data_IF_893006517522
#
_entry.id   IF_893006517522
#
_cell.length_a   1.000
_cell.length_b   1.000
_cell.length_c   1.000
_cell.angle_alpha   90.00
_cell.angle_beta   90.00
_cell.angle_gamma   90.00
#
_symmetry.space_group_name_H-M   'P 1'
#
loop_
_entity.id
_entity.type
_entity.pdbx_description
1 polymer ?
#
# COMPACT_ATOMS: atom_id res chain seq x y z
N UNK A 1 38.36 -19.90 15.62
CA UNK A 1 37.02 -21.06 15.76
C UNK A 1 38.18 -22.20 16.16
N UNK A 2 38.44 -22.89 17.38
CA UNK A 2 39.04 -24.04 17.46
C UNK A 2 38.58 -25.32 16.93
N UNK A 3 38.93 -25.94 15.82
CA UNK A 3 39.02 -27.02 15.18
C UNK A 3 38.92 -28.62 16.21
N UNK A 4 39.56 -28.41 16.92
CA UNK A 4 39.95 -29.02 18.13
C UNK A 4 38.95 -29.80 18.54
N UNK A 5 37.83 -29.18 18.94
CA UNK A 5 36.77 -29.44 19.65
C UNK A 5 35.52 -30.17 18.75
N UNK A 6 35.51 -30.49 17.30
CA UNK A 6 35.00 -31.03 16.08
C UNK A 6 35.63 -32.12 16.52
N UNK A 7 34.30 -33.17 16.82
CA UNK A 7 34.54 -34.61 16.64
C UNK A 7 34.91 -35.18 15.31
N UNK A 8 35.74 -36.37 14.92
CA UNK A 8 36.11 -37.10 13.39
C UNK A 8 35.08 -37.00 12.31
N UNK A 9 33.92 -37.05 12.63
CA UNK A 9 32.48 -37.56 12.05
C UNK A 9 31.96 -36.41 11.64
N UNK A 10 32.57 -35.16 11.59
CA UNK A 10 32.21 -33.91 10.68
C UNK A 10 33.16 -33.24 9.81
N UNK A 11 34.42 -33.42 9.58
CA UNK A 11 35.40 -33.40 9.04
C UNK A 11 35.88 -34.43 7.85
N UNK A 12 35.49 -33.88 6.71
CA UNK A 12 35.58 -34.76 5.22
C UNK A 12 36.69 -34.14 5.02
N UNK A 13 37.74 -34.59 4.90
CA UNK A 13 39.02 -34.25 3.76
C UNK A 13 39.17 -32.56 4.52
N UNK A 14 40.09 -32.52 5.39
CA UNK A 14 40.08 -30.93 6.52
C UNK A 14 38.42 -29.55 5.88
N UNK A 15 37.50 -30.40 5.80
CA UNK A 15 35.88 -29.48 5.20
C UNK A 15 35.13 -29.78 6.14
N UNK A 16 34.94 -28.73 6.85
CA UNK A 16 33.90 -29.16 7.66
C UNK A 16 32.05 -29.40 7.15
N UNK A 17 31.36 -30.90 7.23
CA UNK A 17 31.13 -30.83 6.16
C UNK A 17 29.62 -31.70 7.38
N UNK A 18 28.53 -30.55 7.10
CA UNK A 18 27.16 -31.06 8.27
C UNK A 18 25.97 -31.31 8.08
N UNK A 19 25.73 -32.45 7.36
CA UNK A 19 24.85 -33.32 6.76
C UNK A 19 23.38 -33.12 7.23
N UNK A 20 22.56 -31.82 7.88
CA UNK A 20 21.55 -31.75 8.16
C UNK A 20 20.50 -32.52 7.32
N UNK A 21 19.58 -33.52 8.20
CA UNK A 21 18.21 -33.89 7.15
C UNK A 21 17.23 -33.53 8.13
N UNK A 22 16.44 -32.39 7.21
CA UNK A 22 15.24 -31.38 7.73
C UNK A 22 14.08 -32.85 7.24
N UNK A 23 13.28 -33.34 8.13
CA UNK A 23 12.52 -34.09 7.98
C UNK A 23 11.00 -33.06 8.59
N UNK A 24 10.29 -32.41 7.52
CA UNK A 24 9.05 -31.78 7.52
C UNK A 24 7.34 -32.41 8.23
N UNK A 25 7.73 -32.73 9.24
CA UNK A 25 6.18 -33.64 10.21
C UNK A 25 5.37 -32.54 9.94
N UNK A 26 4.32 -32.52 9.26
CA UNK A 26 3.56 -31.99 9.29
C UNK A 26 2.22 -32.73 10.56
N UNK A 27 2.50 -32.13 11.25
CA UNK A 27 1.31 -32.52 12.51
C UNK A 27 0.49 -32.70 12.36
N UNK A 28 -0.36 -31.51 11.93
CA UNK A 28 -1.79 -32.42 11.57
C UNK A 28 -2.10 -31.69 9.78
N UNK A 29 -2.66 -32.29 8.40
CA UNK A 29 -2.70 -31.89 7.55
C UNK A 29 -4.05 -30.46 7.82
N UNK A 30 -5.09 -30.20 8.47
CA UNK A 30 -6.19 -29.08 8.43
C UNK A 30 -5.91 -28.28 9.24
N UNK A 31 -4.37 -27.98 9.77
CA UNK A 31 -3.72 -27.18 10.30
C UNK A 31 -2.48 -26.53 9.86
N UNK A 32 -2.90 -24.95 9.31
CA UNK A 32 -1.35 -24.14 8.78
C UNK A 32 0.13 -24.66 9.94
N UNK A 33 0.89 -24.75 9.20
CA UNK A 33 2.45 -25.06 9.83
C UNK A 33 2.18 -23.82 11.16
N UNK A 34 2.67 -24.92 12.26
CA UNK A 34 2.71 -23.88 13.61
C UNK A 34 3.90 -22.31 13.07
N UNK A 35 3.74 -21.37 14.08
CA UNK A 35 4.37 -20.54 13.63
C UNK A 35 5.76 -21.08 14.24
N UNK A 36 6.95 -20.32 13.89
CA UNK A 36 8.29 -21.02 14.34
C UNK A 36 8.15 -21.31 15.54
N UNK A 37 8.56 -22.52 15.87
CA UNK A 37 8.59 -22.60 17.53
C UNK A 37 9.51 -21.77 18.45
N UNK A 38 8.77 -21.66 19.70
CA UNK A 38 9.73 -20.19 20.16
C UNK A 38 11.30 -20.13 20.33
N UNK A 39 12.04 -21.29 20.65
CA UNK A 39 13.40 -21.12 20.76
C UNK A 39 14.31 -21.55 19.21
N UNK A 40 13.87 -22.03 18.37
CA UNK A 40 14.17 -21.40 16.94
C UNK A 40 13.64 -19.97 16.66
N UNK A 41 12.60 -19.70 16.63
CA UNK A 41 12.10 -18.05 16.44
C UNK A 41 13.30 -16.84 17.06
N UNK A 42 13.72 -17.13 18.45
CA UNK A 42 14.98 -16.64 19.09
C UNK A 42 16.31 -16.78 18.52
N UNK A 43 16.40 -17.84 17.76
CA UNK A 43 17.76 -18.04 17.23
C UNK A 43 17.31 -17.19 15.75
N UNK A 44 16.56 -17.49 14.93
CA UNK A 44 16.12 -17.38 13.43
C UNK A 44 16.53 -15.37 14.31
N UNK A 45 16.05 -14.67 14.82
CA UNK A 45 15.76 -13.41 15.47
C UNK A 45 17.13 -12.84 15.48
N UNK A 46 17.99 -13.59 16.47
CA UNK A 46 19.41 -13.40 16.64
C UNK A 46 20.13 -13.23 14.94
N UNK A 47 19.67 -13.90 14.55
CA UNK A 47 20.66 -13.48 13.15
C UNK A 47 20.19 -12.53 11.97
N UNK A 48 18.99 -12.92 12.07
CA UNK A 48 18.04 -12.17 11.03
C UNK A 48 17.64 -10.51 11.15
N UNK A 49 17.39 -10.21 12.12
CA UNK A 49 16.77 -9.22 12.87
C UNK A 49 17.15 -7.91 11.48
N UNK A 50 18.73 -7.64 12.07
CA UNK A 50 19.10 -6.63 11.11
C UNK A 50 18.62 -6.83 9.69
N UNK A 51 18.62 -7.97 8.50
CA UNK A 51 18.31 -8.08 7.55
C UNK A 51 16.31 -7.87 7.18
N UNK A 52 16.16 -8.82 7.99
CA UNK A 52 14.51 -7.68 8.38
C UNK A 52 13.76 -6.28 8.35
N UNK A 53 14.84 -5.86 9.06
CA UNK A 53 14.56 -4.26 9.43
C UNK A 53 14.57 -3.73 8.12
N UNK A 54 16.03 -3.91 7.51
CA UNK A 54 16.61 -3.60 6.15
C UNK A 54 15.34 -3.34 4.97
N UNK A 55 14.80 -4.87 4.73
CA UNK A 55 13.85 -5.05 3.90
C UNK A 55 12.84 -4.34 4.49
N UNK A 56 11.88 -4.46 5.55
CA UNK A 56 10.69 -3.40 6.13
C UNK A 56 11.24 -2.14 5.70
N UNK A 57 12.26 -1.38 6.38
CA UNK A 57 12.69 -0.29 5.94
C UNK A 57 12.67 -0.01 4.45
N UNK A 58 13.61 -0.36 3.60
CA UNK A 58 13.48 -0.10 2.41
C UNK A 58 12.00 -0.44 1.68
N UNK A 59 11.37 -1.47 2.03
CA UNK A 59 9.40 -1.38 1.77
C UNK A 59 8.82 -0.37 1.94
N UNK A 60 9.13 0.00 3.38
CA UNK A 60 8.03 1.38 3.65
C UNK A 60 8.38 2.51 3.03
N UNK A 61 9.64 2.60 2.46
CA UNK A 61 10.19 4.27 2.01
C UNK A 61 10.00 3.85 0.93
N UNK A 62 10.12 2.98 -0.11
CA UNK A 62 9.70 2.68 -1.49
C UNK A 62 8.34 3.21 -1.64
N UNK A 63 7.30 2.97 -0.71
CA UNK A 63 5.73 3.59 -0.34
C UNK A 63 5.45 4.75 -0.08
N UNK A 64 6.28 5.33 0.30
CA UNK A 64 6.53 6.49 1.67
C UNK A 64 6.98 7.57 0.52
N UNK A 65 7.86 7.20 -0.45
CA UNK A 65 8.83 8.42 -1.72
C UNK A 65 7.32 8.45 -2.64
N UNK A 66 6.77 7.39 -3.40
CA UNK A 66 5.23 7.60 -3.88
C UNK A 66 4.54 8.35 -3.58
N UNK A 67 4.06 8.21 -2.51
CA UNK A 67 3.15 9.02 -2.01
C UNK A 67 3.72 11.08 -1.49
N UNK A 68 4.54 10.85 -0.90
CA UNK A 68 5.19 12.06 -1.12
C UNK A 68 5.25 12.87 -2.15
N UNK A 69 5.61 12.02 -3.29
CA UNK A 69 6.01 12.60 -4.24
C UNK A 69 4.71 13.25 -5.07
N UNK A 70 3.25 12.80 -4.95
CA UNK A 70 1.98 12.81 -5.42
C UNK A 70 1.98 14.76 -4.73
N UNK A 71 1.77 14.11 -3.46
CA UNK A 71 1.25 15.43 -2.36
C UNK A 71 2.39 16.39 -2.63
N UNK A 72 3.39 16.55 -3.09
CA UNK A 72 4.33 17.49 -3.70
C UNK A 72 3.79 18.22 -4.83
N UNK A 73 3.54 17.37 -5.77
CA UNK A 73 2.78 17.74 -7.12
C UNK A 73 1.43 18.46 -6.73
N UNK A 74 1.54 19.57 -6.62
CA UNK A 74 -0.04 20.50 -5.92
C UNK A 74 -0.87 20.41 -6.90
N UNK A 75 -0.38 20.61 -8.14
CA UNK A 75 -1.95 20.30 -9.07
C UNK A 75 -2.59 19.08 -9.37
N UNK A 76 -1.75 18.19 -8.89
CA UNK A 76 -1.59 16.72 -8.99
C UNK A 76 -2.85 16.27 -7.69
N UNK A 77 -2.32 16.86 -6.55
CA UNK A 77 -3.04 16.25 -5.24
C UNK A 77 -3.86 16.95 -5.70
N UNK A 78 -4.21 18.49 -5.74
CA UNK A 78 -5.50 19.07 -4.98
C UNK A 78 -6.63 18.49 -6.08
N UNK A 79 -6.36 18.39 -7.57
CA UNK A 79 -7.19 17.05 -8.30
C UNK A 79 -7.39 16.06 -7.75
N UNK A 80 -6.84 15.16 -7.02
CA UNK A 80 -7.11 14.21 -6.28
C UNK A 80 -8.11 14.29 -5.35
N UNK A 81 -8.13 14.99 -4.39
CA UNK A 81 -8.56 16.06 -3.42
C UNK A 81 -10.34 16.24 -3.57
N UNK A 82 -10.00 17.08 -4.94
CA UNK A 82 -11.24 17.41 -5.36
C UNK A 82 -12.24 16.53 -5.54
N UNK A 83 -11.59 15.63 -6.53
CA UNK A 83 -11.98 14.14 -6.74
C UNK A 83 -12.75 13.01 -5.80
N UNK A 84 -11.94 13.27 -5.16
CA UNK A 84 -12.01 12.56 -3.57
C UNK A 84 -13.41 12.83 -2.42
N UNK A 85 -13.53 14.31 -2.80
CA UNK A 85 -14.23 14.81 -1.90
C UNK A 85 -15.73 14.97 -2.82
N UNK A 86 -15.49 14.80 -4.25
CA UNK A 86 -16.62 14.89 -4.96
C UNK A 86 -17.57 13.39 -5.13
N UNK A 87 -17.16 12.80 -4.75
CA UNK A 87 -17.21 11.01 -4.52
C UNK A 87 -18.36 11.09 -3.56
N UNK A 88 -19.13 10.23 -3.58
CA UNK A 88 -20.36 10.22 -2.92
C UNK A 88 -20.05 8.89 -1.79
N UNK A 89 -20.67 8.88 -0.40
CA UNK A 89 -20.08 8.48 0.79
C UNK A 89 -20.32 6.69 0.17
N UNK A 90 -21.17 6.30 -0.32
CA UNK A 90 -21.23 4.47 -0.39
C UNK A 90 -20.11 4.30 -1.31
N UNK A 91 -19.62 4.70 -1.70
CA UNK A 91 -18.33 5.01 -3.17
C UNK A 91 -17.60 4.85 -2.30
N UNK A 92 -17.09 6.14 -1.96
CA UNK A 92 -15.92 6.13 -1.20
C UNK A 92 -15.64 4.85 0.13
N UNK A 93 -16.82 4.57 0.83
CA UNK A 93 -16.70 3.49 1.29
C UNK A 93 -16.53 1.96 0.92
N UNK A 94 -16.56 2.20 -0.24
CA UNK A 94 -16.34 0.68 -0.96
C UNK A 94 -15.13 0.82 -1.38
N UNK A 95 -14.40 1.84 -1.90
CA UNK A 95 -13.10 2.12 -2.41
C UNK A 95 -11.84 2.19 -1.39
N UNK A 96 -12.31 2.28 0.33
CA UNK A 96 -11.30 2.23 1.16
C UNK A 96 -11.64 1.04 1.54
N UNK A 97 -11.69 -0.11 0.72
CA UNK A 97 -11.68 -1.27 1.57
C UNK A 97 -11.29 -2.73 0.54
N UNK A 98 -10.75 -3.41 0.69
CA UNK A 98 -10.58 -4.35 0.05
C UNK A 98 -10.14 -6.37 0.58
N UNK A 99 -10.16 -7.25 0.28
CA UNK A 99 -10.59 -8.54 0.86
C UNK A 99 -8.74 -8.77 1.41
N UNK A 100 -8.91 -9.49 2.23
CA UNK A 100 -7.85 -10.01 2.93
C UNK A 100 -7.09 -10.62 2.08
N UNK A 101 -8.01 -11.80 1.47
CA UNK A 101 -7.05 -12.75 0.32
C UNK A 101 -6.16 -12.20 -0.75
N UNK A 102 -7.28 -11.10 -1.23
CA UNK A 102 -6.14 -10.41 -2.26
C UNK A 102 -5.10 -9.84 -1.69
N UNK A 103 -5.07 -9.22 -0.65
CA UNK A 103 -4.24 -8.20 -0.12
C UNK A 103 -2.73 -9.05 0.27
N UNK A 104 -3.55 -10.40 1.20
CA UNK A 104 -2.05 -11.23 1.58
C UNK A 104 -1.86 -12.09 0.19
N UNK A 105 -2.77 -12.12 -0.65
CA UNK A 105 -1.99 -13.47 -1.69
C UNK A 105 -0.53 -12.25 -2.33
N UNK A 106 -0.79 -11.02 -2.37
CA UNK A 106 0.00 -10.05 -3.18
C UNK A 106 1.08 -10.36 -2.19
N UNK A 107 0.89 -10.13 -1.03
CA UNK A 107 2.09 -9.61 0.11
C UNK A 107 3.24 -10.88 0.28
N UNK A 108 2.30 -12.30 -0.14
CA UNK A 108 3.31 -13.09 0.06
C UNK A 108 4.16 -13.11 -1.56
N UNK A 109 3.53 -12.81 -2.30
CA UNK A 109 4.21 -12.78 -3.62
C UNK A 109 5.40 -12.35 -3.37
N UNK A 110 4.99 -10.82 -2.43
CA UNK A 110 6.46 -10.16 -2.44
C UNK A 110 7.48 -9.97 -1.60
N UNK A 111 7.12 -10.54 -0.36
CA UNK A 111 7.69 -11.18 0.23
C UNK A 111 8.39 -12.60 0.41
N UNK A 112 7.83 -13.27 -0.35
CA UNK A 112 8.31 -15.00 -0.08
C UNK A 112 9.11 -15.20 -1.62
N UNK A 113 10.37 -15.44 -0.91
CA UNK A 113 12.01 -16.37 -1.79
C UNK A 113 11.31 -17.79 -1.18
N UNK A 114 11.40 -18.57 -2.55
CA UNK A 114 11.28 -19.98 -1.80
C UNK A 114 13.15 -20.83 -1.11
N UNK A 115 12.62 -21.02 -0.37
CA UNK A 115 13.99 -21.34 0.62
C UNK A 115 15.32 -20.74 1.41
N UNK A 116 14.39 -19.48 1.52
CA UNK A 116 15.40 -18.16 2.10
C UNK A 116 14.74 -18.38 3.58
N UNK A 117 15.64 -18.35 4.32
CA UNK A 117 15.76 -18.76 6.11
C UNK A 117 14.71 -17.57 6.81
N UNK A 118 15.58 -15.93 5.68
CA UNK A 118 14.31 -15.02 6.02
C UNK A 118 13.21 -15.00 5.73
N UNK A 119 12.77 -15.47 5.13
CA UNK A 119 11.47 -15.51 4.12
C UNK A 119 9.85 -15.92 5.28
N UNK A 120 10.97 -16.95 6.01
CA UNK A 120 10.31 -17.73 7.09
C UNK A 120 9.82 -16.84 8.16
N UNK A 121 10.48 -16.50 9.03
CA UNK A 121 10.82 -15.11 9.30
C UNK A 121 10.25 -13.86 9.78
N UNK A 122 10.01 -13.46 8.49
CA UNK A 122 8.89 -12.42 7.62
C UNK A 122 7.41 -13.15 7.49
N UNK A 123 7.41 -14.50 7.51
CA UNK A 123 5.89 -14.86 7.11
C UNK A 123 5.24 -14.77 8.81
N UNK A 124 6.31 -15.18 9.21
CA UNK A 124 5.88 -15.34 10.99
C UNK A 124 5.32 -13.75 11.11
N UNK A 125 6.26 -12.96 10.94
CA UNK A 125 5.74 -11.33 11.83
C UNK A 125 4.56 -10.99 10.50
N UNK A 126 4.30 -11.14 9.49
CA UNK A 126 3.27 -10.76 8.93
C UNK A 126 2.25 -11.66 9.13
N UNK A 127 2.02 -12.98 10.23
CA UNK A 127 1.55 -13.32 10.53
C UNK A 127 0.82 -12.72 11.67
N UNK A 128 1.56 -13.02 12.79
CA UNK A 128 1.54 -12.44 14.09
C UNK A 128 0.97 -11.15 14.22
N UNK A 129 1.72 -9.72 13.19
CA UNK A 129 1.43 -8.68 12.71
C UNK A 129 -0.22 -8.50 12.13
N UNK A 130 -0.64 -9.32 11.68
CA UNK A 130 -2.23 -9.56 10.94
C UNK A 130 -3.31 -9.85 12.27
N UNK A 131 -2.73 -11.11 13.22
CA UNK A 131 -3.09 -11.25 14.38
C UNK A 131 -3.59 -10.02 15.26
N UNK A 132 -2.50 -9.27 15.34
CA UNK A 132 -2.24 -7.78 16.23
C UNK A 132 -2.92 -6.99 15.75
N UNK A 133 -3.82 -6.55 14.29
CA UNK A 133 -4.54 -6.02 13.42
C UNK A 133 -6.13 -6.17 14.15
N UNK A 134 -5.73 -8.22 14.16
CA UNK A 134 -7.55 -8.36 13.87
C UNK A 134 -8.17 -8.08 15.49
N UNK A 135 -6.94 -8.66 16.75
CA UNK A 135 -6.97 -8.30 18.00
C UNK A 135 -7.37 -6.36 18.42
N UNK A 136 -7.10 -5.95 17.61
CA UNK A 136 -6.93 -4.40 18.23
C UNK A 136 -8.31 -3.72 17.42
N UNK A 137 -9.11 -4.06 16.36
CA UNK A 137 -10.63 -4.37 15.99
C UNK A 137 -11.61 -4.68 17.06
N UNK A 138 -11.00 -5.90 17.63
CA UNK A 138 -11.86 -6.74 18.35
C UNK A 138 -12.45 -6.02 19.83
N UNK A 139 -11.00 -5.53 19.94
CA UNK A 139 -10.84 -4.64 21.38
C UNK A 139 -12.15 -3.77 21.65
N UNK A 140 -12.25 -3.01 20.70
CA UNK A 140 -12.67 -1.56 20.85
C UNK A 140 -14.23 -1.84 21.29
N UNK A 141 -14.86 -3.16 21.55
CA UNK A 141 -15.87 -3.21 22.10
C UNK A 141 -16.38 -3.88 23.31
N UNK A 142 -15.12 -3.86 23.88
CA UNK A 142 -16.02 -3.79 25.75
C UNK A 142 -14.48 -3.31 26.28
N UNK A 143 -14.55 -2.25 26.82
CA UNK A 143 -13.80 -1.64 28.38
C UNK A 143 -12.80 -1.04 28.17
N UNK A 144 -12.69 0.02 28.60
CA UNK A 144 -11.90 0.17 29.97
C UNK A 144 -10.70 0.04 30.48
N UNK A 145 -9.80 0.70 30.59
CA UNK A 145 -8.28 1.13 31.10
C UNK A 145 -7.52 -0.23 31.83
N UNK A 146 -6.71 -0.53 31.01
CA UNK A 146 -4.98 -1.02 31.83
C UNK A 146 -4.24 -0.49 31.23
N UNK A 147 -3.01 -0.34 31.90
CA UNK A 147 -1.47 0.71 31.29
C UNK A 147 -1.03 -0.26 30.86
N UNK A 148 0.04 -0.65 29.26
CA UNK A 148 1.11 0.40 29.43
C UNK A 148 1.30 0.03 27.77
N UNK A 149 1.01 1.19 27.17
CA UNK A 149 1.25 0.77 25.34
C UNK A 149 1.87 1.99 25.29
N UNK A 150 3.48 1.73 25.88
CA UNK A 150 4.63 2.52 24.55
C UNK A 150 4.02 2.98 23.30
N UNK A 151 3.33 4.36 23.12
CA UNK A 151 3.32 4.85 22.09
C UNK A 151 3.01 4.53 20.66
N UNK A 152 2.09 3.21 20.26
CA UNK A 152 1.98 2.79 19.07
C UNK A 152 0.87 3.76 18.26
N UNK A 153 1.54 4.70 17.46
CA UNK A 153 0.95 5.11 16.66
C UNK A 153 -0.50 4.76 16.29
N UNK A 154 -1.75 4.96 15.95
CA UNK A 154 -3.43 5.04 15.93
C UNK A 154 -2.90 3.56 14.76
N UNK A 155 -3.05 2.59 14.37
CA UNK A 155 -3.64 2.04 13.07
C UNK A 155 -4.03 2.55 11.78
N UNK A 156 -3.07 2.43 10.72
CA UNK A 156 -3.72 3.14 8.82
C UNK A 156 -4.83 2.41 9.01
N UNK A 157 -4.80 1.36 9.09
CA UNK A 157 -5.95 0.19 8.56
C UNK A 157 -6.46 -0.64 9.78
N UNK A 158 -8.03 -0.95 9.08
CA UNK A 158 -8.37 -2.05 10.00
C UNK A 158 -8.66 -3.45 9.28
N UNK A 159 -8.90 -4.48 9.94
CA UNK A 159 -9.15 -6.48 9.72
C UNK A 159 -10.69 -6.41 10.31
N UNK A 160 -11.63 -6.29 9.81
CA UNK A 160 -13.16 -6.82 10.31
C UNK A 160 -13.09 -7.71 8.80
N UNK A 161 -13.56 -8.77 9.53
CA UNK A 161 -14.22 -10.22 9.13
C UNK A 161 -12.88 -11.14 8.09
N UNK A 162 -13.04 -10.60 7.26
CA UNK A 162 -12.27 -10.89 5.51
C UNK A 162 -11.83 -9.86 4.95
N UNK A 163 -11.91 -8.51 5.58
CA UNK A 163 -11.80 -7.49 4.60
C UNK A 163 -10.69 -6.07 5.25
N UNK A 164 -9.60 -5.35 5.14
CA UNK A 164 -9.10 -4.77 4.88
C UNK A 164 -9.54 -3.06 4.55
N UNK A 165 -9.81 -2.42 5.77
CA UNK A 165 -10.22 -0.93 5.92
C UNK A 165 -9.78 0.01 5.72
N UNK A 166 -9.49 0.79 5.74
CA UNK A 166 -8.47 1.77 6.12
C UNK A 166 -9.67 2.71 6.99
N UNK A 167 -8.50 3.42 8.23
CA UNK A 167 -9.44 3.22 9.77
C UNK A 167 -10.10 4.92 9.56
N UNK A 168 -10.06 5.17 8.93
CA UNK A 168 -9.97 6.95 8.78
C UNK A 168 -10.30 7.61 7.72
N UNK A 169 -10.74 8.52 7.54
CA UNK A 169 -9.86 9.44 6.17
C UNK A 169 -9.13 9.43 4.92
N UNK A 170 -9.35 9.36 3.93
CA UNK A 170 -8.45 8.63 3.27
C UNK A 170 -6.76 9.93 2.50
N UNK A 171 -7.58 10.73 3.00
CA UNK A 171 -6.58 11.54 2.36
C UNK A 171 -5.70 12.20 3.83
N UNK A 172 -6.30 12.55 4.83
CA UNK A 172 -5.75 12.38 6.46
C UNK A 172 -4.73 10.81 6.41
N UNK A 173 -4.81 10.25 5.77
CA UNK A 173 -4.35 8.73 6.07
C UNK A 173 -3.07 8.70 4.95
N UNK A 174 -2.94 9.33 3.86
CA UNK A 174 -2.12 9.41 2.43
C UNK A 174 -0.81 10.52 3.28
N UNK A 175 -1.64 11.67 3.56
CA UNK A 175 -0.73 12.62 4.51
C UNK A 175 0.25 11.95 5.56
N UNK A 176 -0.47 11.25 6.25
CA UNK A 176 0.10 10.59 7.48
C UNK A 176 1.17 9.80 7.05
N UNK A 177 0.72 8.83 6.18
CA UNK A 177 1.83 8.28 5.72
C UNK A 177 2.80 8.71 4.77
N UNK A 178 2.94 9.94 4.46
CA UNK A 178 3.85 10.71 3.68
C UNK A 178 4.95 10.86 4.68
N UNK A 179 4.35 11.55 5.84
CA UNK A 179 4.66 12.27 7.25
C UNK A 179 5.36 11.44 8.47
N UNK A 180 4.77 10.39 8.85
CA UNK A 180 5.29 9.35 9.98
C UNK A 180 6.83 9.13 9.45
N UNK A 181 7.14 9.33 10.53
CA UNK A 181 8.86 8.96 10.87
C UNK A 181 8.88 7.63 10.74
N UNK A 182 9.89 6.88 10.14
CA UNK A 182 10.12 5.20 9.77
C UNK A 182 10.17 4.72 11.22
N UNK A 183 9.63 4.00 11.86
CA UNK A 183 9.84 3.00 13.28
C UNK A 183 11.24 2.46 13.47
N UNK A 184 12.46 2.90 12.85
CA UNK A 184 13.21 2.23 13.14
C UNK A 184 14.29 3.74 13.31
N UNK A 185 13.90 4.70 13.50
CA UNK A 185 15.24 5.85 14.13
C UNK A 185 14.92 5.36 15.95
N UNK A 186 16.49 4.69 16.15
CA UNK A 186 16.94 5.07 17.53
C UNK A 186 16.32 6.13 18.05
N UNK A 187 15.38 6.46 18.98
CA UNK A 187 14.94 7.53 19.65
C UNK A 187 16.61 7.71 20.07
N UNK A 188 17.12 8.76 19.66
CA UNK A 188 18.44 9.57 20.59
C UNK A 188 17.94 8.94 21.88
N UNK A 189 19.62 8.61 22.19
CA UNK A 189 19.75 8.57 23.89
C UNK A 189 19.70 10.06 24.26
N UNK A 190 18.55 10.13 25.52
CA UNK A 190 18.27 11.17 25.80
C UNK A 190 19.16 10.94 26.99
N UNK A 191 20.26 12.08 27.00
CA UNK A 191 21.31 11.88 28.17
C UNK A 191 20.35 11.80 29.68
N UNK A 192 19.92 10.46 30.35
CA UNK A 192 19.45 10.39 31.54
C UNK A 192 20.87 9.86 32.57
N UNK A 193 21.16 11.04 32.80
CA UNK A 193 22.24 10.66 33.72
C UNK A 193 21.69 10.37 34.56
N UNK A 194 21.20 8.57 35.12
CA UNK A 194 21.06 7.92 36.20
C UNK A 194 21.78 7.06 36.66
N UNK A 195 23.09 7.94 37.63
CA UNK A 195 23.36 7.12 38.54
C UNK A 195 23.88 5.78 38.74
N UNK A 196 25.10 5.30 38.42
CA UNK A 196 25.43 4.82 38.57
C UNK A 196 25.47 4.03 40.31
N UNK A 197 24.95 2.89 41.02
CA UNK A 197 25.50 2.11 42.05
C UNK A 197 25.56 0.27 41.29
N UNK A 198 26.81 0.10 41.46
CA UNK A 198 26.79 -1.07 41.79
C UNK A 198 25.91 -2.03 42.49
N UNK A 199 25.61 -2.97 42.15
CA UNK A 199 26.11 -4.80 42.93
C UNK A 199 25.44 -6.24 42.27
N UNK A 200 26.98 -6.86 41.72
CA UNK A 200 26.10 -7.91 40.96
C UNK A 200 25.20 -8.99 40.84
N UNK A 201 24.78 -9.45 40.54
CA UNK A 201 24.07 -10.74 40.60
C UNK A 201 22.68 -10.78 39.44
N UNK A 202 23.23 -11.90 38.46
CA UNK A 202 22.02 -12.40 37.43
C UNK A 202 21.50 -11.56 36.18
N UNK A 203 22.77 -12.31 35.25
CA UNK A 203 22.67 -12.16 33.66
C UNK A 203 22.12 -12.55 33.47
N UNK A 204 20.82 -13.03 33.82
CA UNK A 204 19.41 -14.33 32.97
C UNK A 204 18.49 -13.19 32.47
N UNK A 205 18.36 -12.09 33.43
CA UNK A 205 17.35 -11.21 33.20
C UNK A 205 17.14 -9.99 32.29
N UNK A 206 18.18 -9.65 31.78
CA UNK A 206 18.61 -8.79 30.85
C UNK A 206 18.69 -9.16 29.73
N UNK A 207 18.89 -10.80 29.21
CA UNK A 207 18.75 -11.21 28.23
C UNK A 207 17.64 -11.79 27.33
N UNK A 208 16.81 -11.60 28.67
CA UNK A 208 15.55 -12.00 28.48
C UNK A 208 14.37 -11.27 27.76
N UNK A 209 14.77 -9.84 28.50
CA UNK A 209 14.00 -8.91 28.59
C UNK A 209 14.42 -8.25 26.61
N UNK A 210 15.50 -8.26 26.75
CA UNK A 210 15.76 -8.00 24.81
C UNK A 210 14.96 -9.04 23.74
N UNK A 211 15.13 -9.80 24.23
CA UNK A 211 14.70 -11.29 23.56
C UNK A 211 12.87 -10.85 23.34
N UNK A 212 12.57 -10.87 24.18
CA UNK A 212 10.57 -10.48 24.33
C UNK A 212 10.32 -8.84 23.71
N UNK A 213 11.44 -7.90 23.89
CA UNK A 213 11.47 -6.84 23.29
C UNK A 213 11.61 -7.00 21.54
N UNK A 214 12.79 -7.77 21.02
CA UNK A 214 13.25 -7.69 19.75
C UNK A 214 11.36 -8.93 19.19
N UNK A 215 10.72 -9.68 19.70
CA UNK A 215 9.90 -10.61 19.59
C UNK A 215 8.35 -9.42 19.21
N UNK A 216 8.78 -8.62 20.69
CA UNK A 216 7.45 -7.24 20.01
C UNK A 216 7.91 -6.50 18.54
N UNK A 217 8.77 -6.08 18.82
CA UNK A 217 9.66 -5.38 17.17
C UNK A 217 9.29 -6.15 16.29
N UNK A 218 9.45 -7.88 16.22
CA UNK A 218 9.38 -7.96 15.13
C UNK A 218 7.71 -8.35 14.78
N UNK A 219 6.71 -8.07 15.62
CA UNK A 219 4.89 -7.94 15.44
C UNK A 219 4.62 -7.01 15.15
N UNK A 220 5.78 -5.76 15.72
CA UNK A 220 5.22 -4.46 15.00
C UNK A 220 5.53 -4.22 13.26
N UNK A 221 6.63 -5.03 13.22
CA UNK A 221 7.03 -4.79 11.47
C UNK A 221 6.44 -5.21 10.79
N UNK A 222 5.59 -6.58 11.09
CA UNK A 222 4.46 -7.47 10.58
C UNK A 222 3.41 -6.49 9.73
N UNK A 223 3.03 -5.48 11.78
CA UNK A 223 1.68 -4.62 11.56
C UNK A 223 2.12 -3.85 10.32
N UNK A 224 3.68 -2.89 10.67
CA UNK A 224 3.58 -1.94 9.61
C UNK A 224 3.83 -2.23 8.18
N UNK A 225 4.29 -3.55 8.05
CA UNK A 225 4.22 -3.82 6.63
C UNK A 225 2.50 -4.26 6.01
N UNK A 226 1.68 -5.00 6.52
CA UNK A 226 0.60 -4.77 6.48
C UNK A 226 -0.32 -3.99 6.44
N UNK A 227 0.08 -2.47 6.99
CA UNK A 227 -0.62 -1.19 6.92
C UNK A 227 -0.17 -0.76 6.08
N UNK A 228 1.33 -0.42 5.79
CA UNK A 228 1.32 0.24 4.41
C UNK A 228 1.20 -0.13 3.20
N UNK A 229 1.61 -1.93 3.49
CA UNK A 229 1.03 -2.26 1.91
C UNK A 229 -1.03 -2.06 1.68
N UNK A 230 -1.58 -2.96 2.46
CA UNK A 230 -2.88 -2.35 2.43
C UNK A 230 -3.47 -1.01 2.04
N UNK A 231 -2.81 0.36 2.42
CA UNK A 231 -2.84 1.17 2.21
C UNK A 231 -2.53 1.95 0.99
N UNK A 232 -1.37 1.09 0.24
CA UNK A 232 -1.10 1.70 -0.79
C UNK A 232 -1.76 0.58 -1.98
N UNK A 233 -2.05 -0.32 -1.67
CA UNK A 233 -3.06 -0.99 -2.66
C UNK A 233 -4.85 -0.28 -2.66
N UNK A 234 -5.03 -0.60 -1.50
CA UNK A 234 -5.98 0.32 -1.97
C UNK A 234 -6.05 1.65 -2.45
N UNK A 235 -5.37 2.41 -2.41
CA UNK A 235 -4.69 3.88 -3.04
C UNK A 235 -4.71 3.73 -4.25
N UNK A 236 -4.09 2.80 -4.61
CA UNK A 236 -3.63 2.06 -6.19
C UNK A 236 -5.32 2.27 -7.18
N UNK A 237 -5.97 1.53 -6.54
CA UNK A 237 -7.23 1.15 -6.62
C UNK A 237 -8.43 2.88 -7.14
N UNK A 238 -8.35 3.74 -6.27
CA UNK A 238 -8.50 4.69 -6.11
C UNK A 238 -7.77 5.60 -6.94
N UNK A 239 -6.38 5.44 -7.16
CA UNK A 239 -5.73 6.92 -7.88
C UNK A 239 -6.15 6.25 -9.54
N UNK A 240 -6.50 5.01 -9.84
CA UNK A 240 -6.94 4.29 -11.15
C UNK A 240 -7.71 4.77 -11.16
N UNK A 241 -9.18 5.06 -10.68
CA UNK A 241 -10.19 5.73 -10.74
C UNK A 241 -10.71 6.81 -10.94
N UNK A 242 -9.53 7.50 -10.11
CA UNK A 242 -9.06 9.05 -10.31
C UNK A 242 -8.82 9.76 -11.75
N UNK A 243 -7.86 8.54 -11.94
CA UNK A 243 -7.36 8.47 -13.87
C UNK A 243 -7.79 8.61 -14.62
N UNK A 244 -8.93 7.59 -14.59
CA UNK A 244 -10.19 7.16 -15.53
C UNK A 244 -11.45 8.35 -15.40
N UNK A 245 -11.48 9.02 -14.30
CA UNK A 245 -12.48 10.54 -14.04
C UNK A 245 -11.72 11.24 -15.22
N UNK A 246 -10.41 11.91 -15.16
CA UNK A 246 -9.69 12.81 -15.58
C UNK A 246 -10.02 12.42 -17.18
N UNK A 247 -9.48 11.15 -17.30
CA UNK A 247 -9.36 10.66 -18.87
C UNK A 247 -11.10 10.89 -19.49
N UNK A 248 -12.16 10.65 -18.64
CA UNK A 248 -13.28 10.69 -18.83
C UNK A 248 -13.65 12.51 -19.31
N UNK A 249 -13.75 13.12 -18.34
CA UNK A 249 -13.37 14.76 -18.45
C UNK A 249 -13.15 15.33 -19.67
N UNK A 250 -11.73 14.79 -19.80
CA UNK A 250 -11.08 14.80 -21.21
C UNK A 250 -11.85 14.55 -22.19
N UNK A 251 -12.48 13.21 -22.32
CA UNK A 251 -13.32 13.01 -23.70
C UNK A 251 -14.49 13.76 -23.85
N UNK A 252 -15.15 14.05 -22.96
CA UNK A 252 -16.48 14.92 -22.70
C UNK A 252 -15.83 15.99 -23.25
N UNK A 253 -14.90 16.50 -22.81
CA UNK A 253 -14.66 17.99 -23.52
C UNK A 253 -14.27 18.30 -24.97
N UNK A 254 -13.68 17.39 -25.02
CA UNK A 254 -13.61 16.89 -26.79
C UNK A 254 -14.60 16.89 -27.35
N UNK A 255 -15.73 15.86 -27.04
CA UNK A 255 -16.79 15.95 -27.65
C UNK A 255 -17.39 17.30 -27.82
N UNK A 256 -17.51 17.61 -27.10
CA UNK A 256 -18.52 19.28 -27.08
C UNK A 256 -17.86 20.13 -27.89
N UNK A 257 -16.39 20.20 -27.91
CA UNK A 257 -16.14 21.27 -28.76
C UNK A 257 -15.89 20.59 -30.29
N UNK A 258 -16.03 18.94 -30.37
CA UNK A 258 -16.58 18.75 -31.70
C UNK A 258 -18.22 19.04 -32.17
N UNK A 259 -18.76 19.19 -31.43
CA UNK A 259 -20.00 19.25 -31.29
C UNK A 259 -20.67 20.54 -31.44
N UNK A 260 -20.09 21.94 -30.92
CA UNK A 260 -20.00 23.25 -31.40
C UNK A 260 -19.45 23.01 -32.70
N UNK A 261 -18.33 22.86 -33.38
CA UNK A 261 -17.81 22.99 -34.20
C UNK A 261 -18.27 22.45 -35.76
N UNK A 262 -19.36 21.42 -35.42
CA UNK A 262 -20.55 20.60 -36.17
C UNK A 262 -21.18 21.51 -36.19
N UNK A 263 -21.99 21.96 -35.35
CA UNK A 263 -23.22 23.21 -35.67
C UNK A 263 -22.38 24.01 -36.27
N UNK A 264 -21.65 24.83 -35.66
CA UNK A 264 -21.21 26.36 -37.02
C UNK A 264 -20.98 26.02 -38.39
N UNK A 265 -20.07 24.82 -38.65
CA UNK A 265 -19.94 24.51 -39.54
C UNK A 265 -21.30 23.87 -40.90
N UNK A 266 -22.44 23.68 -39.74
CA UNK A 266 -23.84 23.23 -40.36
C UNK A 266 -24.49 24.43 -40.67
N UNK A 267 -24.42 25.76 -39.75
CA UNK A 267 -24.87 26.60 -40.27
C UNK A 267 -24.11 27.65 -41.36
N UNK A 268 -23.17 27.15 -41.45
CA UNK A 268 -22.18 27.96 -42.53
C UNK A 268 -22.75 27.24 -43.76
N UNK A 269 -22.88 26.66 -44.00
CA UNK A 269 -23.19 25.20 -45.30
C UNK A 269 -24.74 25.71 -45.66
N UNK A 270 -25.36 25.96 -44.55
CA UNK A 270 -27.04 26.69 -44.69
C UNK A 270 -26.91 27.48 -45.67
N UNK A 271 -26.09 28.61 -44.48
CA UNK A 271 -26.17 30.03 -45.26
C UNK A 271 -25.51 29.67 -46.70
N UNK A 272 -24.45 29.05 -46.95
CA UNK A 272 -24.06 29.03 -48.31
C UNK A 272 -25.17 28.61 -49.28
N UNK A 273 -25.95 27.10 -48.65
CA UNK A 273 -26.68 26.53 -49.65
C UNK A 273 -27.83 28.10 -49.85
N UNK A 274 -28.27 28.47 -48.96
CA UNK A 274 -29.51 29.25 -48.87
C UNK A 274 -29.15 30.34 -50.09
N UNK A 275 -28.04 30.91 -50.13
CA UNK A 275 -27.21 32.16 -51.25
C UNK A 275 -27.41 31.51 -52.40
N UNK A 276 -26.59 30.41 -52.55
CA UNK A 276 -27.26 29.71 -54.02
C UNK A 276 -28.13 29.25 -54.59
N UNK A 277 -28.93 28.98 -53.86
CA UNK A 277 -30.24 28.62 -54.36
C UNK A 277 -31.53 30.40 -54.91
N UNK A 278 -30.77 31.24 -54.05
CA UNK A 278 -31.82 32.63 -54.13
C UNK A 278 -31.21 32.89 -55.33
N UNK A 279 -29.49 32.86 -55.61
CA UNK A 279 -28.89 33.14 -56.68
C UNK A 279 -29.52 32.23 -58.29
N UNK A 280 -29.85 31.54 -58.53
CA UNK A 280 -29.98 30.40 -59.01
C UNK A 280 -31.98 30.82 -59.70
N UNK A 281 -32.36 31.63 -58.18
CA UNK A 281 -33.72 32.08 -58.44
C UNK A 281 -34.07 33.37 -59.13
N UNK A 282 -32.44 34.12 -58.69
CA UNK A 282 -32.55 35.49 -59.49
C UNK A 282 -32.31 34.95 -61.12
N UNK A 283 -31.34 34.23 -61.38
CA UNK A 283 -30.90 34.04 -62.54
C UNK A 283 -32.16 33.63 -63.53
N UNK A 284 -33.05 32.41 -63.18
CA UNK A 284 -34.09 32.38 -63.62
C UNK A 284 -34.99 33.16 -64.02
N UNK A 285 -35.54 34.31 -62.88
CA UNK A 285 -36.05 35.17 -63.11
C UNK A 285 -35.93 36.24 -63.96
N UNK A 286 -34.29 36.30 -64.42
CA UNK A 286 -34.26 37.36 -65.16
C UNK A 286 -34.18 36.68 -66.72
N UNK A 287 -33.65 35.21 -66.79
CA UNK A 287 -33.99 34.63 -67.87
C UNK A 287 -35.72 34.96 -68.67
N UNK A 288 -36.47 34.52 -67.54
CA UNK A 288 -37.70 34.55 -68.25
C UNK A 288 -37.82 36.28 -68.12
N UNK A 289 -37.77 37.29 -67.83
CA UNK A 289 -37.97 38.80 -67.97
C UNK A 289 -37.43 38.80 -69.97
N UNK A 290 -36.00 38.37 -70.08
CA UNK A 290 -35.52 38.71 -71.10
C UNK A 290 -36.17 37.96 -72.80
N UNK A 291 -36.53 37.01 -72.20
CA UNK A 291 -37.65 36.18 -72.86
C UNK A 291 -39.42 37.19 -73.32
N UNK A 292 -39.62 37.66 -72.29
CA UNK A 292 -40.78 38.20 -72.22
C UNK A 292 -40.79 40.05 -73.12
N UNK A 293 -39.61 39.85 -72.86
CA UNK A 293 -39.04 41.43 -73.88
C UNK A 293 -38.62 41.17 -75.28
N UNK A 294 -38.20 40.09 -75.62
CA UNK A 294 -38.12 39.79 -76.99
C UNK A 294 -39.17 38.88 -77.55
N UNK A 295 -40.24 39.25 -77.27
CA UNK A 295 -41.32 38.57 -77.94
C UNK A 295 -42.48 39.30 -78.20
N UNK A 296 -42.04 41.01 -78.17
CA UNK A 296 -42.70 42.23 -78.71
C UNK A 296 -41.86 43.08 -79.68
#
# INVERSE_FOLDING_TARGET
>A
MELSKIQDGFLVNDVLEIIAQVQVIREKVDRPFRCLERPYRRELLRVYMTNIEQIYRRFVEEHRSKLSNLIEDKMRWSGFCAFWLAIDTSTRYRMSREKSDVILKIIVKHFFVEKEVTSTLVMDSLHTGLKALEHQCRGKKGRGKLMDLEELSAPMVHVDMDTFALAGDVLALLERAALEPLPCQPLSPKDDKCSQSRTKAGSSGEVKVSIEHEEKRLTEFGQKILETFALSHIFSGIEVAYQEAVSLKRQEELIREEEEAGLLESEMKGKRNNTTEKEKRAKKKQVILLMLFSTR
#
